data_IF_146527662561
#
_entry.id   IF_146527662561
#
_cell.length_a   1.000
_cell.length_b   1.000
_cell.length_c   1.000
_cell.angle_alpha   90.00
_cell.angle_beta   90.00
_cell.angle_gamma   90.00
#
_symmetry.space_group_name_H-M   'P 1'
#
loop_
_entity.id
_entity.type
_entity.pdbx_description
1 polymer ?
#
# COMPACT_ATOMS: atom_id res chain seq x y z
N UNK A 1 -5.23 23.33 -61.41
CA UNK A 1 -3.96 22.84 -60.22
C UNK A 1 -2.72 22.65 -60.30
N UNK A 2 -2.15 24.13 -59.35
CA UNK A 2 -0.89 24.57 -59.44
C UNK A 2 -0.66 25.13 -57.71
N UNK A 3 -0.76 23.87 -57.20
CA UNK A 3 -0.93 24.44 -55.47
C UNK A 3 0.10 23.24 -54.66
N UNK A 4 0.18 22.80 -55.07
CA UNK A 4 1.42 21.46 -54.32
C UNK A 4 3.04 21.44 -54.21
N UNK A 5 3.48 22.24 -55.35
CA UNK A 5 4.92 22.82 -55.48
C UNK A 5 5.52 23.34 -54.34
N UNK A 6 4.79 24.89 -53.61
CA UNK A 6 5.48 25.54 -52.77
C UNK A 6 5.80 25.19 -51.42
N UNK A 7 5.48 24.11 -51.08
CA UNK A 7 5.52 23.78 -49.34
C UNK A 7 6.62 23.16 -48.75
N UNK A 8 7.31 22.23 -49.65
CA UNK A 8 8.43 21.76 -49.75
C UNK A 8 9.91 22.46 -49.83
N UNK A 9 10.00 23.48 -50.54
CA UNK A 9 11.47 24.57 -50.54
C UNK A 9 11.41 25.74 -49.84
N UNK A 10 10.09 25.74 -48.94
CA UNK A 10 10.04 26.89 -48.42
C UNK A 10 10.41 26.37 -47.08
N UNK A 11 10.33 25.39 -46.59
CA UNK A 11 10.15 24.84 -45.58
C UNK A 11 11.58 24.60 -45.00
N UNK A 12 12.40 24.19 -46.04
CA UNK A 12 13.96 24.01 -45.45
C UNK A 12 14.66 25.65 -45.61
N UNK A 13 14.08 26.32 -46.63
CA UNK A 13 14.33 28.24 -46.22
C UNK A 13 14.52 28.21 -44.90
N UNK A 14 13.42 27.84 -44.13
CA UNK A 14 13.30 28.46 -43.16
C UNK A 14 14.15 28.26 -41.98
N UNK A 15 14.26 26.83 -41.87
CA UNK A 15 15.54 26.48 -41.22
C UNK A 15 16.99 26.42 -41.71
N UNK A 16 16.92 27.25 -42.61
CA UNK A 16 18.90 27.66 -42.89
C UNK A 16 18.60 29.05 -42.45
N UNK A 17 17.76 29.92 -42.08
CA UNK A 17 17.45 31.41 -41.44
C UNK A 17 17.70 30.96 -40.04
N UNK A 18 16.96 29.98 -39.75
CA UNK A 18 16.94 29.83 -38.23
C UNK A 18 18.44 29.03 -37.57
N UNK A 19 19.71 28.98 -38.75
CA UNK A 19 20.81 28.42 -38.12
C UNK A 19 20.89 27.02 -37.94
N UNK A 20 20.13 26.29 -38.00
CA UNK A 20 19.59 24.50 -37.98
C UNK A 20 21.15 23.95 -38.30
N UNK A 21 21.57 24.89 -39.48
CA UNK A 21 22.85 24.10 -39.66
C UNK A 21 23.90 23.94 -39.21
N UNK A 22 24.21 24.90 -38.21
CA UNK A 22 25.75 24.56 -37.40
C UNK A 22 25.41 23.73 -36.44
N UNK A 23 26.66 22.94 -35.92
CA UNK A 23 26.48 21.83 -35.21
C UNK A 23 26.07 22.04 -33.75
N UNK A 24 26.58 22.91 -33.32
CA UNK A 24 26.04 23.24 -32.58
C UNK A 24 24.61 23.53 -32.02
N UNK A 25 23.88 23.96 -33.02
CA UNK A 25 22.20 24.15 -32.47
C UNK A 25 21.74 22.98 -32.37
N UNK A 26 21.99 21.71 -33.61
CA UNK A 26 21.51 20.31 -33.65
C UNK A 26 22.10 19.78 -32.24
N UNK A 27 23.01 20.10 -31.07
CA UNK A 27 23.51 19.79 -30.05
C UNK A 27 22.24 20.40 -29.12
N UNK A 28 22.09 21.82 -29.36
CA UNK A 28 21.76 22.11 -28.48
C UNK A 28 19.86 21.90 -28.51
N UNK A 29 19.70 21.30 -29.44
CA UNK A 29 18.03 20.29 -29.56
C UNK A 29 18.01 19.43 -29.74
N UNK A 30 18.84 18.76 -29.75
CA UNK A 30 19.08 17.20 -29.07
C UNK A 30 19.08 17.13 -27.78
N UNK A 31 19.83 18.30 -27.00
CA UNK A 31 20.22 17.85 -25.35
C UNK A 31 18.40 18.33 -24.85
N UNK A 32 17.80 19.06 -25.67
CA UNK A 32 16.28 19.86 -25.06
C UNK A 32 15.36 18.87 -25.48
N UNK A 33 15.28 17.91 -26.32
CA UNK A 33 14.41 17.08 -26.50
C UNK A 33 15.11 15.91 -25.70
N UNK A 34 15.98 15.60 -25.44
CA UNK A 34 16.21 14.56 -24.11
C UNK A 34 15.70 14.92 -22.89
N UNK A 35 15.99 16.26 -22.60
CA UNK A 35 15.73 16.81 -21.32
C UNK A 35 14.14 16.88 -21.64
N UNK A 36 13.26 16.81 -22.28
CA UNK A 36 11.73 16.98 -22.47
C UNK A 36 11.42 15.13 -22.13
N UNK A 37 12.31 14.23 -22.45
CA UNK A 37 12.05 12.94 -22.91
C UNK A 37 12.31 12.39 -21.46
N UNK A 38 13.07 13.01 -20.60
CA UNK A 38 13.48 12.71 -19.12
C UNK A 38 12.09 13.24 -18.28
N UNK A 39 11.91 14.37 -18.29
CA UNK A 39 10.82 14.82 -17.95
C UNK A 39 9.33 14.38 -18.22
N UNK A 40 9.31 13.48 -19.17
CA UNK A 40 7.90 12.67 -19.39
C UNK A 40 7.97 11.68 -18.62
N UNK A 41 9.31 11.18 -19.05
CA UNK A 41 9.33 9.81 -18.85
C UNK A 41 9.08 9.55 -17.20
N UNK A 42 10.15 10.34 -16.57
CA UNK A 42 9.57 10.61 -15.34
C UNK A 42 8.40 10.92 -14.41
N UNK A 43 8.00 11.30 -15.30
CA UNK A 43 6.43 11.56 -14.73
C UNK A 43 5.80 10.54 -15.29
N UNK A 44 5.70 9.45 -15.82
CA UNK A 44 4.77 8.34 -16.70
C UNK A 44 5.40 7.37 -15.26
N UNK A 45 7.08 7.46 -15.00
CA UNK A 45 7.17 6.44 -14.42
C UNK A 45 6.51 6.70 -12.80
N UNK A 46 6.36 8.20 -12.23
CA UNK A 46 5.60 8.34 -11.08
C UNK A 46 4.02 8.16 -11.09
N UNK A 47 3.43 7.90 -12.09
CA UNK A 47 2.30 7.55 -12.44
C UNK A 47 1.76 6.20 -12.06
N UNK A 48 2.91 5.23 -12.71
CA UNK A 48 3.10 3.88 -12.62
C UNK A 48 3.13 3.38 -11.58
N UNK A 49 3.94 3.97 -10.52
CA UNK A 49 4.20 3.95 -9.27
C UNK A 49 3.14 4.06 -8.22
N UNK A 50 2.11 4.70 -8.38
CA UNK A 50 0.71 5.16 -7.56
C UNK A 50 0.33 3.88 -8.08
N UNK A 51 -0.26 3.32 -8.59
CA UNK A 51 -0.75 2.00 -9.24
C UNK A 51 -0.59 0.87 -8.25
N UNK A 52 0.86 1.10 -8.69
CA UNK A 52 1.17 -0.65 -8.37
C UNK A 52 1.44 -0.56 -6.85
N UNK A 53 2.12 0.77 -6.19
CA UNK A 53 2.14 1.01 -4.48
C UNK A 53 0.49 0.88 -4.32
N UNK A 54 -0.57 1.44 -4.82
CA UNK A 54 -1.74 1.29 -4.06
C UNK A 54 -2.27 -0.24 -3.54
N UNK A 55 -1.87 -0.85 -4.63
CA UNK A 55 -2.61 -2.76 -4.27
C UNK A 55 -1.82 -3.44 -3.84
N UNK A 56 -0.40 -2.99 -3.47
CA UNK A 56 0.38 -2.95 -2.57
C UNK A 56 0.05 -2.95 -0.75
N UNK A 57 -0.28 -1.38 -0.82
CA UNK A 57 -0.71 -0.55 0.62
C UNK A 57 -2.20 -1.84 0.81
N UNK A 58 -3.13 -2.12 -0.16
CA UNK A 58 -4.35 -3.01 0.49
C UNK A 58 -4.19 -4.19 0.75
N UNK A 59 -3.14 -4.83 -0.17
CA UNK A 59 -2.82 -6.25 0.41
C UNK A 59 -2.04 -6.49 2.04
N UNK A 60 -1.19 -5.09 2.34
CA UNK A 60 -0.57 -5.07 3.28
C UNK A 60 -1.87 -4.37 4.75
N UNK A 61 -3.13 -3.97 4.40
CA UNK A 61 -3.92 -3.64 5.32
C UNK A 61 -4.85 -4.89 5.66
N UNK A 62 -5.04 -5.36 4.48
CA UNK A 62 -5.95 -6.68 5.11
C UNK A 62 -5.08 -7.87 5.90
N UNK A 63 -3.27 -8.07 5.29
CA UNK A 63 -2.73 -8.88 6.30
C UNK A 63 -2.97 -8.26 7.82
N UNK A 64 -2.53 -6.92 7.88
CA UNK A 64 -2.37 -6.38 9.18
C UNK A 64 -3.93 -6.61 10.01
N UNK A 65 -4.87 -6.14 9.34
CA UNK A 65 -6.41 -7.05 10.41
C UNK A 65 -6.30 -7.98 10.56
N UNK A 66 -6.19 -8.78 9.57
CA UNK A 66 -5.85 -10.31 10.32
C UNK A 66 -4.88 -10.59 11.32
N UNK A 67 -3.32 -10.07 11.33
CA UNK A 67 -3.11 -10.06 12.32
C UNK A 67 -3.32 -9.64 13.50
N UNK A 68 -4.40 -8.41 13.68
CA UNK A 68 -5.00 -8.04 15.21
C UNK A 68 -5.94 -9.17 15.39
N UNK A 69 -6.55 -9.43 14.45
CA UNK A 69 -7.57 -10.59 15.02
C UNK A 69 -6.91 -12.15 15.36
N UNK A 70 -5.83 -12.39 14.88
CA UNK A 70 -5.00 -13.49 14.98
C UNK A 70 -4.30 -13.12 16.85
N UNK A 71 -3.43 -12.21 17.12
CA UNK A 71 -3.40 -11.65 18.34
C UNK A 71 -4.55 -11.78 19.51
N UNK A 72 -5.60 -10.99 18.77
CA UNK A 72 -7.10 -10.74 20.13
C UNK A 72 -7.28 -12.71 20.24
N UNK A 73 -7.84 -13.25 19.19
CA UNK A 73 -7.41 -14.82 19.51
C UNK A 73 -6.22 -15.37 20.39
N UNK A 74 -5.25 -15.04 20.23
CA UNK A 74 -3.95 -15.54 21.47
C UNK A 74 -4.13 -15.15 22.43
N UNK A 75 -5.06 -13.79 22.70
CA UNK A 75 -5.01 -13.32 23.84
C UNK A 75 -6.16 -14.05 24.91
N UNK A 76 -7.25 -14.14 24.32
CA UNK A 76 -8.32 -15.06 24.34
C UNK A 76 -8.12 -16.70 24.57
N UNK A 77 -7.24 -17.11 23.83
CA UNK A 77 -6.96 -18.76 24.49
C UNK A 77 -6.10 -18.33 25.42
N UNK A 78 -4.88 -17.49 25.50
CA UNK A 78 -4.33 -17.50 26.77
C UNK A 78 -4.93 -17.15 27.98
N UNK A 79 -6.16 -16.67 27.96
CA UNK A 79 -7.07 -16.45 29.32
C UNK A 79 -7.55 -17.62 29.39
N UNK A 80 -8.21 -18.44 28.88
CA UNK A 80 -8.96 -19.78 29.12
C UNK A 80 -7.69 -20.52 29.34
N UNK A 81 -6.94 -21.00 28.71
CA UNK A 81 -5.04 -21.63 29.24
C UNK A 81 -5.29 -21.50 30.91
N UNK A 82 -5.58 -20.10 31.55
CA UNK A 82 -5.06 -20.11 32.69
C UNK A 82 -6.54 -20.19 33.87
N UNK A 83 -7.42 -20.39 33.34
CA UNK A 83 -8.49 -20.52 33.88
C UNK A 83 -8.69 -21.74 34.02
N UNK A 84 -8.72 -22.90 33.03
CA UNK A 84 -8.94 -24.19 33.83
C UNK A 84 -7.80 -25.04 34.33
N UNK A 85 -6.52 -24.26 34.51
CA UNK A 85 -5.43 -24.69 35.14
C UNK A 85 -5.66 -24.84 36.60
N UNK A 86 -6.47 -23.36 37.10
CA UNK A 86 -7.22 -22.94 38.10
C UNK A 86 -8.35 -24.01 38.68
N UNK A 87 -9.26 -24.19 38.00
CA UNK A 87 -10.16 -25.00 38.01
C UNK A 87 -9.77 -26.72 38.49
N UNK A 88 -8.64 -26.90 37.54
CA UNK A 88 -8.20 -28.38 37.88
C UNK A 88 -7.21 -28.44 39.03
N UNK A 89 -6.57 -27.44 39.68
CA UNK A 89 -6.24 -26.88 40.98
C UNK A 89 -6.88 -27.15 41.94
N UNK A 90 -7.81 -26.81 42.04
CA UNK A 90 -9.02 -26.36 43.11
C UNK A 90 -9.73 -27.80 43.48
N UNK A 91 -10.01 -28.06 42.17
CA UNK A 91 -11.09 -29.13 42.31
C UNK A 91 -10.16 -30.68 42.93
N UNK A 92 -8.61 -30.60 42.48
CA UNK A 92 -8.09 -31.99 42.54
C UNK A 92 -6.83 -31.42 43.66
N UNK A 93 -6.58 -30.42 44.06
CA UNK A 93 -6.26 -30.14 45.86
C UNK A 93 -6.46 -29.43 46.49
N UNK A 94 -7.64 -29.14 46.50
CA UNK A 94 -8.80 -27.91 47.58
C UNK A 94 -9.89 -29.03 47.55
N UNK A 95 -10.34 -30.18 46.83
CA UNK A 95 -11.61 -30.74 46.92
C UNK A 95 -12.64 -29.71 46.65
N UNK A 96 -12.76 -28.35 46.04
CA UNK A 96 -13.85 -27.78 45.96
C UNK A 96 -14.63 -28.89 45.23
N UNK A 97 -16.22 -28.81 45.54
CA UNK A 97 -17.56 -29.49 44.97
C UNK A 97 -18.11 -28.24 44.56
N UNK A 98 -19.35 -28.19 43.19
CA UNK A 98 -19.97 -27.05 42.88
C UNK A 98 -21.09 -27.70 43.69
N UNK A 99 -21.74 -26.62 44.95
CA UNK A 99 -22.58 -27.15 46.13
C UNK A 99 -24.02 -26.88 45.18
N UNK A 100 -24.70 -28.47 45.14
CA UNK A 100 -26.21 -27.97 44.48
C UNK A 100 -27.12 -27.15 44.94
N UNK A 101 -28.26 -26.67 44.09
CA UNK A 101 -28.69 -24.89 44.42
C UNK A 101 -29.43 -25.26 46.05
N UNK A 102 -29.46 -26.54 46.23
CA UNK A 102 -29.95 -26.82 47.03
C UNK A 102 -29.65 -26.53 49.06
N UNK A 103 -28.30 -26.27 48.15
CA UNK A 103 -27.52 -25.83 49.37
C UNK A 103 -27.32 -24.11 49.95
N UNK A 104 -27.51 -23.18 49.19
CA UNK A 104 -27.34 -21.97 49.08
C UNK A 104 -27.93 -21.57 49.98
N UNK A 105 -27.12 -20.39 51.23
CA UNK A 105 -27.97 -20.06 52.18
C UNK A 105 -27.20 -18.74 52.12
N UNK A 106 -28.46 -18.02 52.16
CA UNK A 106 -28.16 -16.38 51.71
C UNK A 106 -28.42 -15.05 52.72
N UNK A 107 -27.43 -15.37 53.43
CA UNK A 107 -27.24 -14.49 54.71
C UNK A 107 -27.48 -13.03 54.05
N UNK A 108 -28.67 -12.28 54.95
CA UNK A 108 -29.17 -11.02 54.42
C UNK A 108 -28.44 -10.41 55.41
N UNK A 109 -27.65 -9.37 55.39
CA UNK A 109 -26.91 -8.28 56.32
C UNK A 109 -27.88 -7.31 56.78
N UNK A 110 -28.33 -7.18 58.27
CA UNK A 110 -29.05 -6.18 58.69
C UNK A 110 -28.15 -5.37 58.89
#
# INVERSE_FOLDING_TARGET
AASNSINSKDSLSVFQWAGINRPSSLVLVCILGLVLGTGLSVVQTTHDNRFSFNKLQELRAQANELDVKWGQLLLEQSTFGVEGRIESKAIGQLQMRVPEIARIVMVKND
#
